data_IF_244416334716
#
_entry.id   IF_244416334716
#
_cell.length_a   1.000
_cell.length_b   1.000
_cell.length_c   1.000
_cell.angle_alpha   90.00
_cell.angle_beta   90.00
_cell.angle_gamma   90.00
#
_symmetry.space_group_name_H-M   'P 1'
#
loop_
_entity.id
_entity.type
_entity.pdbx_description
1 polymer ?
#
# COMPACT_ATOMS: atom_id res chain seq x y z
N UNK A 1 -5.29 -30.96 -3.86
CA UNK A 1 -5.55 -29.73 -4.80
C UNK A 1 -5.28 -28.40 -4.02
N UNK A 2 -4.02 -28.07 -4.00
CA UNK A 2 -3.81 -26.53 -3.62
C UNK A 2 -4.34 -25.56 -4.17
N UNK A 3 -5.21 -25.08 -3.58
CA UNK A 3 -6.13 -23.81 -3.88
C UNK A 3 -5.07 -22.47 -4.05
N UNK A 4 -5.08 -22.39 -5.90
CA UNK A 4 -4.35 -20.98 -5.94
C UNK A 4 -4.67 -20.03 -5.52
N UNK A 5 -3.76 -19.28 -5.03
CA UNK A 5 -4.66 -17.86 -4.20
C UNK A 5 -5.00 -17.04 -5.29
N UNK A 6 -6.20 -15.95 -4.87
CA UNK A 6 -7.01 -15.51 -5.49
C UNK A 6 -7.13 -13.83 -5.15
N UNK A 7 -7.14 -13.08 -6.00
CA UNK A 7 -7.03 -11.66 -5.17
C UNK A 7 -8.63 -11.20 -6.06
N UNK A 8 -9.44 -10.78 -4.63
CA UNK A 8 -10.14 -9.96 -4.94
C UNK A 8 -10.23 -8.39 -5.61
N UNK A 9 -9.97 -8.46 -7.06
CA UNK A 9 -9.62 -7.42 -7.39
C UNK A 9 -10.95 -6.52 -7.58
N UNK A 10 -11.08 -5.18 -7.16
CA UNK A 10 -12.44 -4.11 -7.53
C UNK A 10 -11.96 -3.15 -9.05
N UNK A 11 -10.57 -3.12 -8.63
CA UNK A 11 -10.87 -1.53 -9.99
C UNK A 11 -9.08 -2.03 -10.60
N UNK A 12 -8.83 -1.32 -11.90
CA UNK A 12 -7.65 -1.24 -12.52
C UNK A 12 -7.70 0.45 -12.73
N UNK A 13 -7.01 1.32 -12.06
CA UNK A 13 -6.56 2.17 -12.67
C UNK A 13 -4.77 2.64 -13.38
N UNK A 14 -5.25 2.30 -14.58
CA UNK A 14 -4.16 2.25 -15.48
C UNK A 14 -3.61 3.63 -16.18
N UNK A 15 -2.04 4.00 -16.30
CA UNK A 15 -1.31 4.81 -16.99
C UNK A 15 -1.29 6.20 -15.51
N UNK A 16 -0.90 5.33 -14.35
CA UNK A 16 -1.08 6.53 -13.53
C UNK A 16 0.64 6.93 -13.22
N UNK A 17 0.55 8.56 -13.39
CA UNK A 17 1.59 9.44 -12.94
C UNK A 17 2.04 9.92 -11.64
N UNK A 18 3.57 9.60 -11.31
CA UNK A 18 3.56 10.49 -10.13
C UNK A 18 2.54 9.95 -8.67
N UNK A 19 1.85 9.23 -8.73
CA UNK A 19 0.86 9.16 -7.57
C UNK A 19 1.55 8.06 -6.65
N UNK A 20 1.75 6.68 -7.28
CA UNK A 20 1.91 5.85 -6.75
C UNK A 20 3.28 5.05 -7.37
N UNK A 21 4.12 6.21 -6.85
CA UNK A 21 5.44 5.59 -7.42
C UNK A 21 6.03 6.30 -8.35
N UNK A 22 7.62 6.12 -8.97
CA UNK A 22 8.10 6.59 -9.94
C UNK A 22 7.59 5.51 -11.47
N UNK A 23 7.43 6.61 -12.34
CA UNK A 23 7.41 5.89 -13.66
C UNK A 23 5.40 6.15 -13.91
N UNK A 24 5.27 4.76 -14.80
CA UNK A 24 3.96 5.17 -15.54
C UNK A 24 3.64 3.68 -14.19
N UNK A 25 2.23 4.00 -14.01
CA UNK A 25 1.74 2.87 -13.05
C UNK A 25 0.93 2.07 -13.33
N UNK A 26 0.15 0.77 -13.05
CA UNK A 26 -1.50 0.39 -12.88
C UNK A 26 -1.53 -0.10 -11.61
N UNK A 27 -2.72 0.70 -11.08
CA UNK A 27 -2.84 0.60 -10.20
C UNK A 27 -3.95 -0.47 -9.77
N UNK A 28 -3.49 -1.78 -8.86
CA UNK A 28 -4.67 -2.91 -8.81
C UNK A 28 -5.44 -2.63 -7.55
N UNK A 29 -6.17 -1.98 -7.64
CA UNK A 29 -7.25 -2.06 -5.92
C UNK A 29 -7.92 -3.45 -5.36
N UNK A 30 -7.45 -3.59 -4.66
CA UNK A 30 -8.43 -5.01 -4.17
C UNK A 30 -9.26 -4.34 -3.16
N UNK A 31 -10.23 -5.39 -2.63
CA UNK A 31 -11.43 -5.44 -1.70
C UNK A 31 -10.49 -5.67 -0.39
N UNK A 32 -10.90 -5.52 0.71
CA UNK A 32 -10.78 -5.68 1.89
C UNK A 32 -9.77 -5.00 2.70
N UNK A 33 -9.91 -4.23 3.46
CA UNK A 33 -9.14 -3.42 4.79
C UNK A 33 -9.15 -3.94 6.23
N UNK A 34 -8.21 -3.62 7.29
CA UNK A 34 -8.69 -4.28 8.61
C UNK A 34 -8.93 -2.93 8.86
N UNK A 35 -8.49 -1.52 8.56
CA UNK A 35 -8.71 0.22 9.03
C UNK A 35 -9.86 0.14 8.35
N UNK A 36 -10.32 1.30 9.48
CA UNK A 36 -11.69 2.28 9.50
C UNK A 36 -11.83 3.31 8.94
N UNK A 37 -10.42 3.76 8.53
CA UNK A 37 -10.11 5.46 7.96
C UNK A 37 -11.17 6.46 8.23
N UNK A 38 -11.41 7.20 8.89
CA UNK A 38 -12.75 8.21 8.58
C UNK A 38 -12.72 8.72 7.00
N UNK A 39 -12.27 9.32 7.13
CA UNK A 39 -11.84 9.81 5.47
C UNK A 39 -11.03 8.98 4.75
N UNK A 40 -11.57 7.85 4.19
CA UNK A 40 -10.88 6.92 3.61
C UNK A 40 -11.60 7.52 2.15
N UNK A 41 -10.27 7.19 1.01
CA UNK A 41 -10.71 7.74 -0.36
C UNK A 41 -11.50 6.74 -1.19
N UNK A 42 -11.06 5.54 -0.58
CA UNK A 42 -11.64 4.01 -1.11
C UNK A 42 -12.75 3.79 -0.65
N UNK A 43 -13.17 4.65 0.28
CA UNK A 43 -14.72 3.80 1.19
C UNK A 43 -15.41 3.67 -0.25
N UNK A 44 -16.21 4.03 -0.67
CA UNK A 44 -17.51 4.03 -1.97
C UNK A 44 -16.94 2.94 -2.34
N UNK A 45 -16.04 2.54 -3.28
CA UNK A 45 -15.36 1.18 -3.85
C UNK A 45 -15.14 0.35 -2.94
N UNK A 46 -14.63 0.04 -1.36
CA UNK A 46 -14.39 -0.71 -0.56
C UNK A 46 -15.79 -1.17 -0.07
N UNK A 47 -16.96 -0.72 -0.06
CA UNK A 47 -18.35 -0.75 0.30
C UNK A 47 -19.46 -1.01 -0.53
N UNK A 48 -19.28 -0.80 -1.89
CA UNK A 48 -20.28 -0.99 -2.65
C UNK A 48 -19.72 -1.80 -4.17
N UNK A 49 -18.18 -2.06 -4.09
CA UNK A 49 -17.59 -2.48 -5.24
C UNK A 49 -17.91 -4.70 -4.94
N UNK A 50 -18.24 -4.95 -6.38
CA UNK A 50 -18.29 -6.48 -6.37
C UNK A 50 -16.95 -6.46 -6.58
N UNK A 51 -15.79 -7.18 -5.78
CA UNK A 51 -14.91 -8.18 -5.91
C UNK A 51 -14.78 -9.02 -6.85
N UNK A 52 -14.43 -9.00 -8.17
CA UNK A 52 -13.91 -10.17 -8.61
C UNK A 52 -12.52 -11.29 -8.17
N UNK A 53 -13.03 -12.33 -8.00
CA UNK A 53 -11.77 -13.35 -7.91
C UNK A 53 -10.72 -13.77 -9.17
N UNK A 54 -9.43 -13.25 -8.98
CA UNK A 54 -8.74 -13.36 -9.95
C UNK A 54 -7.52 -14.26 -9.93
N UNK A 55 -7.01 -14.70 -10.22
CA UNK A 55 -5.72 -15.25 -10.51
C UNK A 55 -4.39 -14.38 -10.90
N UNK A 56 -3.54 -14.77 -10.06
CA UNK A 56 -2.14 -14.09 -10.59
C UNK A 56 -1.77 -14.19 -12.27
N UNK A 57 -1.93 -15.00 -12.62
CA UNK A 57 -1.73 -15.40 -14.46
C UNK A 57 -3.14 -14.18 -15.22
N UNK A 58 -4.37 -14.37 -14.80
CA UNK A 58 -5.86 -13.61 -14.77
C UNK A 58 -4.54 -12.04 -14.87
N UNK A 59 -4.28 -12.15 -13.81
CA UNK A 59 -3.84 -10.37 -13.65
C UNK A 59 -3.10 -9.90 -14.47
N UNK A 60 -2.29 -10.61 -14.55
CA UNK A 60 -0.80 -10.55 -15.55
C UNK A 60 -1.29 -10.01 -16.94
N UNK A 61 -2.26 -11.06 -17.74
CA UNK A 61 -2.84 -10.77 -18.64
C UNK A 61 -3.22 -9.11 -19.11
N UNK A 62 -4.07 -9.04 -18.08
CA UNK A 62 -4.91 -7.61 -17.97
C UNK A 62 -3.89 -6.89 -17.78
N UNK A 63 -2.96 -6.48 -17.30
CA UNK A 63 -1.92 -5.63 -17.10
C UNK A 63 -0.88 -5.27 -18.32
N UNK A 64 -0.62 -6.33 -18.58
CA UNK A 64 0.02 -6.71 -19.85
C UNK A 64 0.36 -5.60 -20.76
N UNK A 65 -0.78 -5.39 -21.27
CA UNK A 65 -1.35 -3.69 -21.77
C UNK A 65 -0.22 -2.43 -22.06
N UNK A 66 0.38 -2.80 -20.56
CA UNK A 66 1.05 -1.50 -20.34
C UNK A 66 2.49 -2.10 -20.13
N UNK A 67 2.88 -3.23 -20.46
CA UNK A 67 4.35 -3.48 -20.51
C UNK A 67 5.14 -1.89 -21.46
N UNK A 68 4.95 -1.95 -22.41
CA UNK A 68 5.65 -0.30 -23.11
C UNK A 68 5.89 0.52 -22.33
N UNK A 69 4.82 1.25 -21.41
CA UNK A 69 4.58 2.14 -20.85
C UNK A 69 5.92 1.79 -19.18
N UNK A 70 5.37 0.58 -18.72
CA UNK A 70 6.45 0.42 -17.96
C UNK A 70 8.19 0.47 -18.25
N UNK A 71 8.36 -0.38 -19.06
CA UNK A 71 9.80 -0.49 -19.03
C UNK A 71 9.97 0.95 -19.36
N UNK A 72 9.64 1.84 -20.56
CA UNK A 72 10.18 3.00 -21.28
C UNK A 72 10.05 4.15 -19.47
N UNK A 73 9.66 3.78 -18.63
CA UNK A 73 9.30 4.74 -17.35
C UNK A 73 10.10 4.06 -16.21
N UNK A 74 10.60 2.94 -15.85
CA UNK A 74 10.61 2.59 -15.28
C UNK A 74 9.23 1.82 -13.75
N UNK A 75 8.34 1.81 -14.61
CA UNK A 75 7.00 1.72 -14.13
C UNK A 75 7.27 0.66 -13.70
N UNK A 76 5.42 -0.01 -13.40
CA UNK A 76 5.13 -0.69 -12.95
C UNK A 76 3.58 -1.68 -12.73
N UNK A 77 3.28 -2.37 -11.53
CA UNK A 77 2.12 -2.32 -10.91
C UNK A 77 2.35 -2.16 -9.50
N UNK A 78 1.65 -1.36 -9.39
CA UNK A 78 1.10 -1.08 -7.63
C UNK A 78 0.16 -1.61 -7.30
N UNK A 79 0.06 -2.41 -6.17
CA UNK A 79 -0.86 -3.15 -5.22
C UNK A 79 -1.59 -2.04 -4.16
N UNK A 80 -3.27 -1.28 -4.09
CA UNK A 80 -3.35 -0.75 -3.26
C UNK A 80 -5.21 -0.91 -2.88
N UNK A 81 -5.43 0.03 -3.02
CA UNK A 81 -6.85 0.58 -2.58
C UNK A 81 -7.73 -0.30 -1.40
N UNK A 82 -7.62 -1.55 -1.01
CA UNK A 82 -7.80 -1.80 0.58
C UNK A 82 -6.47 -2.24 0.72
N UNK A 83 -6.08 -3.48 1.70
CA UNK A 83 -4.83 -3.71 2.40
C UNK A 83 -4.54 -4.71 1.53
N UNK A 84 -3.55 -4.42 0.46
CA UNK A 84 -3.03 -5.59 -0.32
C UNK A 84 -2.32 -6.65 0.22
N UNK A 85 -1.67 -6.72 1.58
CA UNK A 85 -0.87 -7.35 3.01
C UNK A 85 -1.94 -8.78 3.07
N UNK A 86 -2.77 -8.30 3.01
CA UNK A 86 -3.60 -9.56 3.26
C UNK A 86 -3.97 -10.70 2.47
N UNK A 87 -3.46 -10.51 1.11
CA UNK A 87 -2.78 -11.53 0.01
C UNK A 87 -1.96 -11.56 -0.08
N UNK A 88 -1.04 -11.54 0.46
CA UNK A 88 0.51 -11.56 0.23
C UNK A 88 1.18 -12.67 -0.51
N UNK A 89 0.79 -13.85 -0.23
CA UNK A 89 0.81 -15.33 -1.32
C UNK A 89 0.49 -14.94 -2.63
N UNK A 90 -0.81 -14.29 -2.95
CA UNK A 90 -0.81 -13.48 -3.97
C UNK A 90 0.08 -12.59 -4.72
N UNK A 91 0.22 -11.99 -4.18
CA UNK A 91 1.69 -10.83 -4.30
C UNK A 91 2.87 -11.51 -4.37
N UNK A 92 3.11 -12.68 -4.02
CA UNK A 92 4.66 -13.75 -4.25
C UNK A 92 4.12 -14.36 -5.48
N UNK A 93 2.71 -14.68 -5.97
CA UNK A 93 2.54 -15.05 -7.09
C UNK A 93 2.69 -14.66 -8.10
N UNK A 94 2.47 -13.14 -7.86
CA UNK A 94 2.16 -12.35 -9.65
C UNK A 94 3.28 -12.32 -9.42
N UNK A 95 4.26 -11.44 -8.64
CA UNK A 95 6.39 -11.39 -8.75
C UNK A 95 6.38 -12.56 -9.58
N UNK A 96 6.03 -13.84 -9.13
CA UNK A 96 7.04 -14.82 -9.96
C UNK A 96 6.72 -15.00 -11.36
N UNK A 97 5.74 -14.37 -11.90
CA UNK A 97 5.12 -14.11 -13.38
C UNK A 97 5.30 -13.15 -13.81
N UNK A 98 5.33 -12.19 -12.88
CA UNK A 98 5.70 -11.03 -13.68
C UNK A 98 6.86 -10.59 -14.24
N UNK A 99 7.09 -10.07 -15.57
CA UNK A 99 8.13 -9.83 -16.56
C UNK A 99 9.09 -9.07 -15.53
N UNK A 100 10.65 -9.32 -16.42
CA UNK A 100 11.81 -8.35 -15.07
C UNK A 100 11.44 -7.05 -15.97
N UNK A 101 12.06 -6.53 -15.03
CA UNK A 101 12.04 -4.53 -15.53
C UNK A 101 10.51 -3.97 -14.60
N UNK A 102 9.61 -4.73 -14.87
CA UNK A 102 8.16 -4.59 -13.85
C UNK A 102 8.73 -4.03 -12.71
N UNK A 103 8.49 -2.74 -12.08
CA UNK A 103 8.44 -2.37 -10.50
C UNK A 103 7.20 -2.93 -9.54
N UNK A 104 6.36 -4.03 -8.58
CA UNK A 104 6.18 -4.17 -7.88
C UNK A 104 5.92 -3.41 -7.01
N UNK A 105 4.71 -2.58 -6.63
CA UNK A 105 4.68 -1.53 -5.36
C UNK A 105 3.51 -1.77 -4.59
N UNK A 106 3.38 -1.34 -3.10
CA UNK A 106 2.57 -2.04 -2.35
C UNK A 106 2.17 -0.86 -1.60
N UNK A 107 0.97 -0.40 -1.49
CA UNK A 107 0.57 0.63 -0.57
C UNK A 107 -0.17 0.20 0.27
N UNK A 108 0.63 0.11 1.65
CA UNK A 108 0.02 -0.55 2.85
C UNK A 108 0.14 0.09 4.15
N UNK A 109 -0.58 -0.08 5.31
CA UNK A 109 -1.30 0.45 6.23
C UNK A 109 -0.16 -0.43 7.38
N UNK A 110 -0.14 -1.39 6.95
CA UNK A 110 1.12 -2.19 7.76
C UNK A 110 -0.07 -3.17 9.23
N UNK A 111 -1.28 -2.68 8.78
CA UNK A 111 -1.93 -2.96 9.89
C UNK A 111 -2.39 -4.61 9.35
N UNK A 112 -2.03 -5.29 9.36
CA UNK A 112 -1.60 -6.91 9.01
C UNK A 112 -1.15 -8.14 10.39
N UNK A 113 -1.65 -9.11 10.40
CA UNK A 113 -0.55 -10.30 10.43
C UNK A 113 1.43 -10.04 11.04
N UNK A 114 2.04 -10.24 11.14
CA UNK A 114 3.46 -10.21 11.21
C UNK A 114 3.89 -10.81 10.03
N UNK A 115 3.24 -11.91 9.91
CA UNK A 115 3.70 -13.08 8.77
C UNK A 115 3.51 -12.86 7.25
N UNK A 116 2.38 -12.15 7.02
CA UNK A 116 1.89 -11.45 5.66
C UNK A 116 3.07 -10.33 5.11
N UNK A 117 3.56 -9.59 6.08
CA UNK A 117 4.92 -8.83 6.18
C UNK A 117 5.88 -9.39 5.61
N UNK A 118 6.30 -10.22 6.15
CA UNK A 118 7.27 -11.18 5.33
C UNK A 118 6.99 -11.84 4.21
N UNK A 119 6.17 -12.03 3.68
CA UNK A 119 6.11 -12.56 2.67
C UNK A 119 5.92 -10.90 1.44
N UNK A 120 5.48 -10.76 1.88
CA UNK A 120 5.24 -9.34 1.05
C UNK A 120 6.12 -8.39 1.08
N UNK A 121 7.60 -8.56 1.64
CA UNK A 121 8.57 -8.10 1.21
C UNK A 121 9.25 -8.87 0.38
N UNK A 122 9.11 -9.95 0.05
CA UNK A 122 10.08 -10.65 -1.02
C UNK A 122 9.45 -10.61 -2.30
N UNK A 123 8.16 -9.85 -2.46
CA UNK A 123 6.84 -9.90 -3.56
C UNK A 123 7.45 -8.76 -3.91
N UNK A 124 7.98 -7.50 -3.37
CA UNK A 124 7.63 -5.89 -4.11
C UNK A 124 9.15 -5.63 -3.89
N UNK A 125 9.26 -4.48 -4.78
CA UNK A 125 10.47 -3.98 -4.83
C UNK A 125 10.27 -2.36 -4.29
N UNK A 126 9.43 -1.85 -4.06
CA UNK A 126 9.00 -0.96 -3.27
C UNK A 126 7.85 -0.74 -1.88
N UNK A 127 7.73 0.25 -0.74
CA UNK A 127 6.53 -0.11 -0.19
C UNK A 127 6.26 1.31 0.18
N UNK A 128 4.96 1.81 0.29
CA UNK A 128 4.43 2.99 0.22
C UNK A 128 3.85 2.77 1.81
N UNK A 129 3.81 3.35 2.70
CA UNK A 129 3.60 2.67 3.77
C UNK A 129 2.69 4.11 4.61
N UNK A 130 1.30 3.37 4.26
CA UNK A 130 0.32 5.04 4.81
C UNK A 130 0.56 4.96 6.52
N UNK A 131 1.72 6.06 6.86
CA UNK A 131 1.31 6.34 8.56
C UNK A 131 0.38 7.04 8.97
N UNK A 132 -0.83 7.07 9.29
CA UNK A 132 -2.17 7.97 9.60
C UNK A 132 -1.63 9.11 10.74
N UNK A 133 -0.92 8.21 11.60
CA UNK A 133 -0.48 9.49 13.02
C UNK A 133 0.59 8.31 13.68
N UNK A 134 1.23 9.25 14.38
CA UNK A 134 2.55 8.12 14.99
C UNK A 134 1.83 8.01 16.59
N UNK A 135 0.93 9.16 17.04
CA UNK A 135 -0.13 8.97 18.58
C UNK A 135 -0.67 8.04 18.29
N UNK A 136 -0.81 6.93 19.51
CA UNK A 136 -1.88 6.18 19.77
C UNK A 136 -3.17 6.52 19.50
N UNK A 137 -3.24 7.73 19.99
CA UNK A 137 -5.14 8.37 20.19
C UNK A 137 -5.54 8.38 19.01
N UNK A 138 -4.46 9.20 18.52
CA UNK A 138 -4.53 10.36 17.16
C UNK A 138 -5.60 9.01 15.81
N UNK A 139 -3.87 7.88 15.95
CA UNK A 139 -4.21 6.45 15.26
C UNK A 139 -5.42 6.42 14.96
N UNK A 140 -5.59 5.41 16.64
CA UNK A 140 -6.73 5.00 16.67
C UNK A 140 -8.42 5.36 16.60
N UNK A 141 -8.63 6.89 16.76
CA UNK A 141 -9.43 7.29 16.35
C UNK A 141 -10.21 8.03 15.41
N UNK A 142 -8.74 7.96 14.54
CA UNK A 142 -8.76 7.87 12.66
C UNK A 142 -9.04 6.79 12.06
N UNK A 143 -8.62 5.33 12.17
CA UNK A 143 -8.13 4.05 11.76
C UNK A 143 -8.92 3.09 12.20
N UNK A 144 -9.25 3.19 13.63
CA UNK A 144 -9.63 1.90 14.53
C UNK A 144 -8.73 1.07 14.73
N UNK A 145 -8.04 1.45 14.48
CA UNK A 145 -6.49 0.24 14.20
C UNK A 145 -5.85 0.58 15.53
N UNK A 146 -4.64 -0.48 15.48
CA UNK A 146 -3.58 -0.49 16.13
C UNK A 146 -2.26 -0.02 16.19
N UNK A 147 -1.86 0.99 16.28
CA UNK A 147 -0.74 2.15 16.38
C UNK A 147 0.70 1.24 16.21
N UNK A 148 0.68 0.84 17.09
CA UNK A 148 1.56 -0.21 18.01
C UNK A 148 2.07 -1.73 17.11
N UNK A 149 0.79 -2.41 16.11
CA UNK A 149 1.04 -3.16 15.42
C UNK A 149 1.45 -2.80 14.20
N UNK A 150 1.13 -1.28 13.76
CA UNK A 150 1.91 -0.81 12.34
C UNK A 150 3.64 -0.83 12.73
N UNK A 151 3.47 0.10 13.64
CA UNK A 151 4.98 -0.24 14.50
C UNK A 151 5.75 -1.25 14.65
N UNK A 152 5.73 -2.13 15.08
CA UNK A 152 6.27 -3.19 15.08
C UNK A 152 6.36 -3.48 13.35
N UNK A 153 5.32 -3.89 12.58
CA UNK A 153 5.44 -4.68 11.37
C UNK A 153 6.07 -3.64 10.42
N UNK A 154 6.53 -1.89 10.63
CA UNK A 154 6.87 -1.23 10.25
C UNK A 154 8.83 -1.70 10.16
N UNK A 155 8.96 -1.84 11.76
CA UNK A 155 10.55 -2.42 12.17
C UNK A 155 10.72 -3.41 11.35
N UNK A 156 10.09 -4.36 11.37
CA UNK A 156 10.46 -5.65 11.02
C UNK A 156 10.33 -5.75 8.80
N UNK A 157 9.56 -4.75 8.45
CA UNK A 157 10.02 -4.69 6.98
C UNK A 157 10.97 -3.75 6.68
N UNK A 158 11.37 -2.84 7.69
CA UNK A 158 13.06 -2.11 7.48
C UNK A 158 14.00 -3.09 7.81
N UNK A 159 13.45 -4.19 8.41
CA UNK A 159 14.79 -5.27 8.53
C UNK A 159 14.68 -6.32 7.33
N UNK A 160 13.92 -6.23 7.15
CA UNK A 160 13.84 -7.36 5.53
C UNK A 160 13.45 -6.69 4.07
N UNK A 161 13.19 -5.07 3.89
CA UNK A 161 13.52 -4.63 2.47
C UNK A 161 14.57 -3.50 2.59
N UNK A 162 15.01 -3.04 4.01
CA UNK A 162 16.08 -1.94 3.87
C UNK A 162 15.24 -0.34 3.78
N UNK A 163 15.45 0.79 4.25
CA UNK A 163 14.99 1.88 4.39
C UNK A 163 15.05 1.97 3.13
N UNK A 164 15.74 2.34 2.29
CA UNK A 164 15.86 2.60 0.58
C UNK A 164 14.58 2.51 -0.11
N UNK A 165 13.93 1.45 0.18
CA UNK A 165 12.41 0.70 -0.43
C UNK A 165 11.29 1.26 -0.01
N UNK A 166 11.59 1.57 1.32
CA UNK A 166 10.53 2.17 1.93
C UNK A 166 9.96 4.05 1.74
N UNK A 167 8.76 4.58 1.31
CA UNK A 167 8.38 5.47 1.32
C UNK A 167 7.43 5.69 2.10
N UNK A 168 7.47 6.58 3.45
CA UNK A 168 6.90 6.62 4.44
C UNK A 168 5.51 7.67 3.48
N UNK A 169 4.31 7.90 3.52
CA UNK A 169 3.23 9.12 3.83
C UNK A 169 2.45 9.51 5.26
N UNK A 170 2.67 10.55 5.36
CA UNK A 170 2.28 11.04 6.63
C UNK A 170 1.17 12.00 6.43
N UNK A 171 0.29 12.24 6.32
CA UNK A 171 -0.78 12.99 6.01
C UNK A 171 -1.39 14.01 7.23
N UNK A 172 -1.24 15.41 6.74
CA UNK A 172 -1.90 16.06 7.78
C UNK A 172 -3.62 15.85 7.38
N UNK A 173 -4.20 15.37 8.63
CA UNK A 173 -5.79 14.94 8.11
C UNK A 173 -6.40 15.97 9.13
N UNK A 174 -7.55 16.46 8.59
CA UNK A 174 -8.18 17.60 8.73
C UNK A 174 -9.33 17.23 10.20
N UNK A 175 -9.58 17.72 11.16
CA UNK A 175 -9.64 17.32 12.25
C UNK A 175 -9.21 16.19 13.36
N UNK A 176 -8.20 15.58 12.91
CA UNK A 176 -7.67 14.32 13.77
C UNK A 176 -6.34 14.75 13.65
N UNK A 177 -5.46 15.53 13.00
CA UNK A 177 -4.01 15.87 13.61
C UNK A 177 -3.72 17.60 13.09
N UNK A 178 -2.48 18.23 13.68
CA UNK A 178 -2.04 19.31 13.37
C UNK A 178 -1.02 19.26 12.58
N UNK A 179 0.11 19.99 12.20
CA UNK A 179 1.09 20.43 11.60
C UNK A 179 2.01 19.87 12.69
N UNK A 180 1.84 19.84 13.87
CA UNK A 180 2.64 19.86 15.13
C UNK A 180 2.70 18.60 15.10
N UNK A 181 1.70 17.68 15.21
CA UNK A 181 1.43 15.70 15.01
C UNK A 181 1.95 15.45 14.30
N UNK A 182 2.03 15.74 12.55
CA UNK A 182 2.92 15.89 11.65
C UNK A 182 3.93 15.55 11.72
N UNK A 183 5.03 16.83 12.07
CA UNK A 183 6.17 16.89 12.77
C UNK A 183 6.56 15.70 13.58
N UNK A 184 5.73 15.65 14.38
CA UNK A 184 6.23 15.03 15.60
C UNK A 184 6.09 13.20 15.30
N UNK A 185 5.27 12.86 14.47
CA UNK A 185 5.18 11.36 14.08
C UNK A 185 6.36 11.61 13.04
N UNK A 186 6.78 12.28 11.90
CA UNK A 186 8.32 12.17 10.92
C UNK A 186 9.15 12.11 11.63
N UNK A 187 8.89 12.94 12.64
CA UNK A 187 10.44 13.01 13.91
C UNK A 187 10.72 11.48 14.16
N UNK A 188 9.57 10.80 14.57
CA UNK A 188 9.58 9.46 15.58
C UNK A 188 10.12 8.54 14.53
N UNK A 189 9.69 8.41 13.41
CA UNK A 189 10.01 7.57 11.93
C UNK A 189 11.31 8.05 11.69
N UNK A 190 11.61 8.96 11.67
CA UNK A 190 12.88 9.25 11.23
C UNK A 190 14.10 8.50 12.33
N UNK A 191 13.68 8.74 13.70
CA UNK A 191 14.22 8.07 14.60
C UNK A 191 14.35 6.55 14.85
N UNK A 192 13.40 5.78 13.67
CA UNK A 192 13.13 3.76 13.27
C UNK A 192 13.96 4.17 12.04
N UNK A 193 14.46 4.98 11.44
CA UNK A 193 15.38 4.45 10.45
C UNK A 193 15.15 5.06 8.76
N UNK A 194 13.86 5.60 9.30
CA UNK A 194 13.09 5.81 7.44
C UNK A 194 13.98 7.26 7.42
N UNK A 195 14.03 6.95 5.71
CA UNK A 195 14.88 8.30 5.00
C UNK A 195 13.72 8.99 4.16
N UNK A 196 12.80 8.08 3.53
CA UNK A 196 11.84 8.84 2.65
C UNK A 196 10.28 8.92 2.74
N UNK A 197 9.83 10.34 2.73
CA UNK A 197 9.12 10.96 3.52
C UNK A 197 8.15 11.14 2.36
N UNK A 198 6.76 11.57 2.81
CA UNK A 198 5.64 12.08 1.81
C UNK A 198 4.80 12.62 2.50
N UNK A 199 5.31 14.36 3.15
CA UNK A 199 4.27 14.99 4.20
C UNK A 199 3.48 15.50 2.94
N UNK A 200 2.14 15.45 3.23
CA UNK A 200 0.61 16.00 2.34
C UNK A 200 -0.41 16.36 2.90
N UNK A 201 -1.11 17.39 2.94
CA UNK A 201 -2.69 17.73 3.35
C UNK A 201 -3.23 16.79 2.79
N UNK A 202 -4.03 16.28 3.61
CA UNK A 202 -5.02 15.45 3.37
C UNK A 202 -6.80 16.05 3.09
N UNK A 203 -6.41 16.21 1.70
CA UNK A 203 -7.64 16.68 0.68
C UNK A 203 -8.76 15.82 1.01
N UNK A 204 -10.23 16.20 1.59
CA UNK A 204 -11.11 15.31 1.84
C UNK A 204 -12.15 15.82 0.15
N UNK A 205 -12.47 14.73 -0.60
CA UNK A 205 -13.53 14.68 -1.49
C UNK A 205 -14.58 14.37 -0.95
N UNK A 206 -15.42 15.26 -1.15
CA UNK A 206 -16.75 15.21 -0.91
C UNK A 206 -17.49 13.33 -1.37
N UNK A 207 -17.54 12.71 -0.50
CA UNK A 207 -17.69 11.38 -0.33
C UNK A 207 -19.69 11.35 -0.57
#
# INVERSE_FOLDING_TARGET
>A
MTNEPRYPLLALARLRMGIDGAGITTLVAGAGCPLHCRWCINRRLLKEGAPEQITAAQLLERVRIDDLYFRASGGGVTFGGGEPLLHAEFLRQFRSLAPDGWKIRLETSLAVPPDQVIVAAEAADEFIVDCKDMSPEIYRRYTGGDRDLMVSNLRRLLDLAGAERILVRVPLIPDYNTEKDQESSAASLKSLGITRFDLFPYSRRDL
#
